data_IF_699329628214
#
_entry.id   IF_699329628214
#
_cell.length_a   1.000
_cell.length_b   1.000
_cell.length_c   1.000
_cell.angle_alpha   90.00
_cell.angle_beta   90.00
_cell.angle_gamma   90.00
#
_symmetry.space_group_name_H-M   'P 1'
#
loop_
_entity.id
_entity.type
_entity.pdbx_description
1 polymer ?
#
# COMPACT_ATOMS: atom_id res chain seq x y z
N UNK A 1 8.50 -3.85 2.62
CA UNK A 1 8.39 -3.94 1.35
C UNK A 1 6.77 -3.38 0.76
N UNK A 2 5.68 -2.85 0.62
CA UNK A 2 4.86 -1.99 0.65
C UNK A 2 5.14 -0.49 0.14
N UNK A 3 6.20 -0.28 0.93
CA UNK A 3 6.61 1.29 0.83
C UNK A 3 7.96 0.80 -0.26
N UNK A 4 8.69 -0.09 -0.26
CA UNK A 4 9.75 -0.02 -1.26
C UNK A 4 8.97 -0.28 -2.80
N UNK A 5 7.75 -0.93 -2.87
CA UNK A 5 7.03 -1.48 -3.96
C UNK A 5 6.63 -0.41 -4.28
N UNK A 6 5.51 0.55 -3.43
CA UNK A 6 5.03 2.27 -4.25
C UNK A 6 6.50 2.86 -4.60
N UNK A 7 7.41 3.07 -4.07
CA UNK A 7 8.57 3.84 -4.31
C UNK A 7 8.87 3.20 -5.78
N UNK A 8 9.14 2.25 -5.85
CA UNK A 8 9.67 1.77 -7.23
C UNK A 8 9.09 2.17 -8.39
N UNK A 9 7.58 1.77 -8.22
CA UNK A 9 6.54 2.14 -8.78
C UNK A 9 6.59 3.57 -9.49
N UNK A 10 6.22 4.61 -8.12
CA UNK A 10 6.67 6.21 -8.61
C UNK A 10 7.73 6.35 -9.46
N UNK A 11 8.93 5.75 -9.04
CA UNK A 11 9.95 6.21 -9.77
C UNK A 11 9.92 5.66 -11.37
N UNK A 12 8.95 4.67 -11.47
CA UNK A 12 8.90 3.66 -13.12
C UNK A 12 8.16 4.92 -13.67
N UNK A 13 7.13 5.66 -13.53
CA UNK A 13 5.78 6.33 -14.06
C UNK A 13 6.39 7.74 -13.70
N UNK A 14 7.64 8.40 -13.50
CA UNK A 14 8.04 9.68 -13.05
C UNK A 14 8.61 9.52 -14.34
N UNK A 15 9.82 8.52 -14.90
CA UNK A 15 10.82 8.45 -15.78
C UNK A 15 9.48 8.64 -17.10
N UNK A 16 8.75 7.68 -17.09
CA UNK A 16 8.07 7.32 -18.48
C UNK A 16 8.13 8.53 -19.13
N UNK A 17 7.91 9.35 -19.08
CA UNK A 17 7.51 10.55 -20.13
C UNK A 17 8.90 10.80 -20.69
N UNK A 18 9.97 10.64 -20.30
CA UNK A 18 11.31 10.85 -20.53
C UNK A 18 11.89 9.98 -21.75
N UNK A 19 11.04 8.64 -21.38
CA UNK A 19 11.40 7.65 -22.21
C UNK A 19 10.46 7.10 -22.89
N UNK A 20 9.90 7.94 -23.42
CA UNK A 20 8.49 7.22 -24.06
C UNK A 20 8.44 6.18 -25.12
N UNK A 21 9.23 6.02 -26.18
CA UNK A 21 9.96 5.94 -27.20
C UNK A 21 10.82 4.40 -26.73
N UNK A 22 11.26 4.31 -25.74
CA UNK A 22 11.75 3.00 -25.51
C UNK A 22 11.99 2.90 -23.61
N UNK A 23 10.88 2.74 -23.21
CA UNK A 23 10.93 2.36 -21.78
C UNK A 23 11.73 1.72 -21.04
N UNK A 24 12.35 0.40 -21.92
CA UNK A 24 13.42 -0.22 -21.36
C UNK A 24 15.17 -0.09 -21.30
N UNK A 25 14.89 1.69 -21.61
CA UNK A 25 16.00 2.42 -21.77
C UNK A 25 16.08 3.27 -21.21
N UNK A 26 15.49 2.93 -19.69
CA UNK A 26 15.73 3.85 -18.36
C UNK A 26 16.62 2.89 -17.44
N UNK A 27 17.33 3.88 -17.21
CA UNK A 27 18.58 3.21 -16.10
C UNK A 27 17.94 2.34 -14.89
N UNK A 28 18.21 1.21 -14.61
CA UNK A 28 17.74 0.96 -13.23
C UNK A 28 18.31 1.80 -12.37
N UNK A 29 19.94 2.34 -12.62
CA UNK A 29 20.31 2.97 -11.53
C UNK A 29 19.44 4.29 -10.89
N UNK A 30 19.02 4.77 -11.94
CA UNK A 30 18.21 6.36 -12.16
C UNK A 30 17.08 5.87 -11.41
N UNK A 31 16.29 4.87 -11.48
CA UNK A 31 15.47 3.88 -11.35
C UNK A 31 15.25 4.18 -9.35
N UNK A 32 16.45 3.48 -9.19
CA UNK A 32 16.60 3.27 -7.83
C UNK A 32 16.78 4.30 -6.77
N UNK A 33 17.54 5.09 -7.71
CA UNK A 33 17.84 6.74 -6.74
C UNK A 33 16.68 7.39 -6.82
N UNK A 34 16.06 7.33 -7.75
CA UNK A 34 14.87 8.35 -7.81
C UNK A 34 13.62 7.75 -6.39
N UNK A 35 13.53 6.59 -6.36
CA UNK A 35 13.25 5.39 -5.15
C UNK A 35 13.37 5.76 -3.73
N UNK A 36 14.95 5.97 -4.15
CA UNK A 36 15.38 6.15 -2.15
C UNK A 36 15.72 7.78 -1.92
N UNK A 37 14.98 8.59 -3.03
CA UNK A 37 14.98 9.95 -2.67
C UNK A 37 13.21 10.29 -1.90
N UNK A 38 12.50 9.50 -3.16
CA UNK A 38 11.06 9.77 -2.06
C UNK A 38 11.38 8.91 -1.61
N UNK A 39 11.61 7.69 -0.63
CA UNK A 39 11.46 7.03 0.63
C UNK A 39 12.34 8.34 1.50
N UNK A 40 13.27 8.53 1.17
CA UNK A 40 14.38 9.64 2.20
C UNK A 40 13.41 10.70 2.65
N UNK A 41 12.79 11.26 1.52
CA UNK A 41 11.78 12.74 1.23
C UNK A 41 10.97 12.60 2.30
N UNK A 42 9.90 11.30 2.41
CA UNK A 42 9.11 10.90 2.91
C UNK A 42 9.24 10.48 3.97
N UNK A 43 10.22 9.92 4.62
CA UNK A 43 10.52 9.84 5.93
C UNK A 43 10.80 10.85 6.41
N UNK A 44 11.52 11.87 6.15
CA UNK A 44 12.43 13.24 6.71
C UNK A 44 11.04 13.86 7.12
N UNK A 45 10.20 14.08 6.23
CA UNK A 45 8.65 15.26 6.44
C UNK A 45 8.14 14.64 6.88
N UNK A 46 8.10 13.38 7.79
CA UNK A 46 7.12 12.75 8.54
C UNK A 46 8.06 12.68 9.95
N UNK A 47 9.49 12.69 9.92
CA UNK A 47 10.38 12.76 10.95
C UNK A 47 10.00 14.08 11.87
N UNK A 48 9.88 15.20 11.11
CA UNK A 48 10.12 16.44 11.45
C UNK A 48 8.41 17.10 11.53
N UNK A 49 7.57 17.04 10.52
CA UNK A 49 6.29 17.19 11.13
C UNK A 49 5.42 16.13 10.52
N UNK A 50 4.24 15.84 11.63
CA UNK A 50 3.17 14.77 10.92
C UNK A 50 2.10 15.37 9.59
N UNK A 51 2.04 16.91 10.01
CA UNK A 51 0.94 17.87 9.40
C UNK A 51 1.73 18.12 7.46
N UNK A 52 2.77 18.07 7.55
CA UNK A 52 3.73 18.24 6.26
C UNK A 52 3.47 16.79 5.60
N UNK A 53 3.28 15.86 6.44
CA UNK A 53 3.34 14.47 6.16
C UNK A 53 1.64 14.09 5.22
N UNK A 54 0.89 14.82 6.44
CA UNK A 54 -0.52 15.02 6.06
C UNK A 54 -0.87 15.83 4.43
N UNK A 55 -0.03 17.01 4.47
CA UNK A 55 0.16 18.09 3.38
C UNK A 55 0.39 17.21 2.35
N UNK A 56 1.86 16.11 2.35
CA UNK A 56 2.07 15.57 0.66
C UNK A 56 0.91 14.65 0.57
N UNK A 57 0.48 14.03 1.73
CA UNK A 57 -0.55 12.73 1.16
C UNK A 57 -1.58 13.68 0.58
N UNK A 58 -2.83 14.93 0.94
CA UNK A 58 -3.24 15.82 0.60
C UNK A 58 -3.15 15.75 -1.02
N UNK A 59 -1.73 16.84 -1.21
CA UNK A 59 -1.29 17.24 -2.61
C UNK A 59 -0.96 15.75 -3.46
N UNK A 60 -0.70 14.72 -2.70
CA UNK A 60 -0.81 13.45 -3.80
C UNK A 60 -2.37 13.01 -4.05
N UNK A 61 -3.05 13.39 -3.08
CA UNK A 61 -4.08 12.74 -3.38
C UNK A 61 -5.41 13.70 -4.39
N UNK A 62 -4.78 15.37 -4.49
CA UNK A 62 -5.44 16.17 -5.43
C UNK A 62 -4.90 15.63 -7.01
N UNK A 63 -3.16 15.05 -6.70
CA UNK A 63 -3.06 14.87 -8.44
C UNK A 63 -3.77 13.79 -8.58
N UNK A 64 -4.05 12.40 -8.03
CA UNK A 64 -4.49 11.91 -8.51
C UNK A 64 -6.40 11.63 -8.80
N UNK A 65 -6.24 12.21 -8.23
CA UNK A 65 -7.99 12.51 -8.48
C UNK A 65 -8.31 13.91 -9.72
N UNK A 66 -7.34 14.41 -9.71
CA UNK A 66 -7.21 16.12 -11.22
C UNK A 66 -6.68 14.66 -12.36
N UNK A 67 -5.98 13.84 -12.11
CA UNK A 67 -5.61 12.78 -13.40
C UNK A 67 -6.80 11.72 -14.07
N UNK A 68 -7.73 11.52 -12.77
CA UNK A 68 -8.46 10.43 -12.75
C UNK A 68 -9.48 11.31 -13.50
N UNK A 69 -10.00 12.62 -13.51
CA UNK A 69 -11.33 13.57 -13.63
C UNK A 69 -10.66 13.59 -14.84
N UNK A 70 -9.70 14.15 -15.35
CA UNK A 70 -9.05 14.53 -16.94
C UNK A 70 -9.55 13.08 -17.61
N UNK A 71 -8.93 11.70 -17.52
CA UNK A 71 -9.33 10.69 -18.23
C UNK A 71 -10.75 10.54 -18.05
N UNK A 72 -11.56 10.51 -17.38
CA UNK A 72 -12.91 10.77 -17.62
C UNK A 72 -13.98 11.82 -18.03
N UNK A 73 -13.39 12.91 -17.91
CA UNK A 73 -13.58 13.58 -18.70
C UNK A 73 -13.89 13.54 -20.30
N UNK A 74 -12.53 13.12 -20.39
CA UNK A 74 -11.60 13.00 -22.14
C UNK A 74 -12.95 11.81 -22.74
N UNK A 75 -13.15 11.12 -21.78
CA UNK A 75 -13.71 9.42 -22.35
C UNK A 75 -15.50 9.71 -22.67
N UNK A 76 -16.03 10.80 -21.23
CA UNK A 76 -17.27 11.01 -21.71
C UNK A 76 -17.02 12.18 -22.72
N UNK A 77 -16.38 13.09 -23.13
CA UNK A 77 -16.02 14.13 -24.50
C UNK A 77 -16.67 12.66 -25.60
N UNK A 78 -15.37 11.81 -25.73
CA UNK A 78 -15.77 11.08 -26.98
C UNK A 78 -16.75 10.02 -27.50
N UNK A 79 -17.74 9.85 -25.96
CA UNK A 79 -18.85 9.75 -25.97
C UNK A 79 -19.99 10.26 -26.79
N UNK A 80 -19.73 11.61 -26.14
CA UNK A 80 -20.68 12.48 -26.48
C UNK A 80 -20.80 13.00 -27.96
N UNK A 81 -19.44 12.76 -28.55
CA UNK A 81 -19.05 13.00 -30.13
C UNK A 81 -19.82 11.67 -30.80
N UNK A 82 -20.24 10.59 -30.20
CA UNK A 82 -20.70 9.54 -30.64
C UNK A 82 -19.65 8.47 -30.79
N UNK A 83 -18.47 8.57 -30.52
CA UNK A 83 -16.90 8.08 -30.85
C UNK A 83 -17.20 6.45 -29.99
N UNK A 84 -18.26 5.82 -30.30
CA UNK A 84 -18.35 4.49 -29.27
C UNK A 84 -18.52 3.23 -29.83
N UNK A 85 -17.09 3.43 -31.00
CA UNK A 85 -17.62 1.97 -31.76
C UNK A 85 -16.82 0.77 -31.10
N UNK A 86 -15.81 1.00 -29.91
CA UNK A 86 -15.54 0.30 -29.17
C UNK A 86 -15.95 -0.17 -28.08
N UNK A 87 -17.60 0.70 -27.88
CA UNK A 87 -18.20 -0.08 -26.88
C UNK A 87 -19.24 -0.93 -27.53
N UNK A 88 -19.41 -0.94 -28.93
CA UNK A 88 -20.48 -1.45 -29.96
C UNK A 88 -19.92 -3.36 -29.41
N UNK A 89 -20.98 -4.31 -28.94
CA UNK A 89 -21.00 -5.56 -28.33
C UNK A 89 -19.90 -5.93 -26.91
N UNK A 90 -20.15 -4.79 -26.24
CA UNK A 90 -19.86 -4.94 -24.96
C UNK A 90 -19.08 -6.95 -24.51
N UNK A 91 -19.78 -7.66 -25.10
CA UNK A 91 -20.39 -8.66 -24.55
C UNK A 91 -19.95 -10.26 -25.61
N UNK A 92 -19.05 -9.43 -26.63
CA UNK A 92 -18.62 -10.24 -27.68
C UNK A 92 -17.22 -10.55 -26.99
N UNK A 93 -17.00 -11.87 -26.83
CA UNK A 93 -15.85 -12.50 -26.10
C UNK A 93 -15.25 -13.39 -27.63
N UNK A 94 -14.01 -13.26 -28.03
CA UNK A 94 -13.16 -14.25 -28.70
C UNK A 94 -13.13 -15.49 -28.35
N UNK A 95 -13.28 -15.99 -26.85
CA UNK A 95 -12.87 -17.02 -26.28
C UNK A 95 -14.11 -17.04 -24.95
N UNK A 96 -14.92 -18.23 -25.42
CA UNK A 96 -15.92 -18.22 -23.85
C UNK A 96 -15.20 -18.10 -22.98
N UNK A 97 -15.73 -17.24 -21.43
CA UNK A 97 -15.54 -17.03 -20.63
C UNK A 97 -15.30 -18.22 -19.57
N UNK A 98 -14.12 -18.84 -19.39
CA UNK A 98 -13.31 -19.76 -18.69
C UNK A 98 -13.50 -19.16 -16.67
N UNK A 99 -14.47 -20.03 -16.00
CA UNK A 99 -14.23 -19.90 -14.86
C UNK A 99 -12.98 -19.05 -13.92
N UNK A 100 -11.56 -19.81 -14.58
CA UNK A 100 -10.68 -20.27 -14.19
C UNK A 100 -10.14 -19.06 -14.35
N UNK A 101 -10.24 -18.10 -15.51
CA UNK A 101 -9.87 -17.11 -16.09
C UNK A 101 -10.57 -15.41 -15.18
N UNK A 102 -11.74 -15.82 -15.61
CA UNK A 102 -12.61 -14.60 -14.41
C UNK A 102 -12.10 -14.49 -13.17
N UNK A 103 -11.91 -15.75 -12.35
CA UNK A 103 -11.46 -15.84 -10.53
C UNK A 103 -10.43 -15.28 -10.87
N UNK A 104 -9.29 -15.32 -11.63
CA UNK A 104 -7.89 -14.75 -11.88
C UNK A 104 -8.10 -13.40 -12.11
N UNK A 105 -8.90 -12.86 -13.10
CA UNK A 105 -9.51 -11.33 -13.44
C UNK A 105 -9.98 -10.67 -11.98
N UNK A 106 -10.94 -10.97 -11.33
CA UNK A 106 -11.49 -10.65 -9.64
C UNK A 106 -10.38 -10.98 -9.21
N UNK A 107 -8.96 -11.62 -8.67
CA UNK A 107 -8.21 -11.59 -7.85
C UNK A 107 -6.96 -10.19 -8.49
N UNK A 108 -6.82 -9.96 -9.67
CA UNK A 108 -6.42 -8.93 -10.17
C UNK A 108 -6.57 -7.71 -10.02
N UNK A 109 -8.33 -7.74 -10.02
CA UNK A 109 -8.85 -6.31 -9.64
C UNK A 109 -8.89 -6.36 -8.33
N UNK A 110 -9.09 -7.05 -6.98
CA UNK A 110 -8.63 -6.71 -5.80
C UNK A 110 -7.66 -6.13 -5.62
N UNK A 111 -6.29 -6.40 -5.78
CA UNK A 111 -5.53 -5.86 -5.59
C UNK A 111 -5.45 -3.98 -6.15
N UNK A 112 -6.51 -3.61 -6.52
CA UNK A 112 -6.77 -2.11 -6.55
C UNK A 112 -7.07 -1.14 -5.94
N UNK A 113 -7.96 -2.72 -4.56
CA UNK A 113 -8.91 -2.32 -3.68
C UNK A 113 -7.75 -1.98 -2.44
N UNK A 114 -6.67 -2.58 -2.45
CA UNK A 114 -6.00 -2.86 -1.26
C UNK A 114 -5.56 -1.53 -0.54
N UNK A 115 -5.13 -1.16 0.74
CA UNK A 115 -5.16 -0.42 1.75
C UNK A 115 -6.13 0.24 2.22
N UNK A 116 -7.29 -0.09 2.28
CA UNK A 116 -8.45 0.54 2.99
C UNK A 116 -8.35 -0.03 4.47
N UNK A 117 -7.64 -0.99 4.58
CA UNK A 117 -7.28 -1.66 6.16
C UNK A 117 -6.22 -0.54 6.89
N UNK A 118 -5.77 0.50 6.28
CA UNK A 118 -4.62 1.32 6.80
C UNK A 118 -5.16 2.59 7.69
N UNK A 119 -6.10 2.88 7.35
CA UNK A 119 -7.33 3.47 8.35
C UNK A 119 -7.45 3.25 9.60
N UNK A 120 -7.32 1.73 9.65
CA UNK A 120 -7.73 1.12 11.23
C UNK A 120 -6.54 1.17 12.27
N UNK A 121 -5.32 1.33 11.43
CA UNK A 121 -4.07 1.70 11.71
C UNK A 121 -3.38 3.22 12.71
N UNK A 122 -4.59 4.15 12.78
CA UNK A 122 -4.46 5.46 13.12
C UNK A 122 -5.95 5.66 13.81
N UNK A 123 -6.44 4.82 14.01
CA UNK A 123 -7.96 4.36 15.43
C UNK A 123 -7.49 5.43 16.48
N UNK A 124 -6.34 5.93 16.78
CA UNK A 124 -5.78 6.44 18.01
C UNK A 124 -6.50 7.52 17.62
N UNK A 125 -6.11 8.45 16.72
CA UNK A 125 -5.63 9.46 16.07
C UNK A 125 -7.27 10.00 15.76
N UNK A 126 -8.33 9.21 15.51
CA UNK A 126 -9.59 9.31 15.09
C UNK A 126 -10.87 9.85 15.56
N UNK A 127 -11.10 11.13 15.81
CA UNK A 127 -11.95 11.44 16.47
C UNK A 127 -13.48 10.33 16.37
N UNK A 128 -13.88 10.05 17.37
CA UNK A 128 -15.05 8.98 17.82
C UNK A 128 -15.04 7.72 16.57
N UNK A 129 -13.81 7.26 16.66
CA UNK A 129 -13.50 6.40 15.80
C UNK A 129 -14.51 4.91 15.11
N UNK A 130 -15.53 4.77 16.82
CA UNK A 130 -16.70 3.92 16.34
C UNK A 130 -17.44 4.23 15.62
N UNK A 131 -18.01 5.55 15.28
CA UNK A 131 -18.91 5.77 13.56
C UNK A 131 -17.85 6.38 12.97
N UNK A 132 -17.09 6.69 12.79
CA UNK A 132 -16.44 7.57 11.72
C UNK A 132 -15.20 6.51 10.57
N UNK A 133 -14.79 5.48 11.68
CA UNK A 133 -14.37 4.20 10.48
C UNK A 133 -15.33 3.71 9.73
N UNK A 134 -16.47 3.35 10.18
CA UNK A 134 -17.12 2.57 9.48
C UNK A 134 -17.61 3.34 8.59
N UNK A 135 -18.11 4.57 8.01
CA UNK A 135 -18.32 5.25 7.67
C UNK A 135 -17.59 5.94 6.46
N UNK A 136 -16.17 5.99 6.76
CA UNK A 136 -15.31 6.43 5.86
C UNK A 136 -14.67 5.72 5.34
N UNK A 137 -14.62 4.00 5.42
CA UNK A 137 -14.87 3.00 4.74
C UNK A 137 -16.01 2.53 3.54
N UNK A 138 -16.95 3.03 4.44
CA UNK A 138 -17.89 2.96 3.36
C UNK A 138 -18.55 3.89 1.98
N UNK A 139 -18.04 5.00 2.66
CA UNK A 139 -18.34 6.36 1.50
C UNK A 139 -16.61 6.05 0.73
N UNK A 140 -15.59 5.61 1.24
CA UNK A 140 -14.56 5.59 0.35
C UNK A 140 -14.79 4.39 -0.65
N UNK A 141 -14.93 2.79 -0.01
CA UNK A 141 -15.57 2.31 -0.91
C UNK A 141 -16.06 2.97 -2.47
N UNK A 142 -17.56 3.35 -1.87
CA UNK A 142 -18.30 3.68 -2.79
C UNK A 142 -17.68 4.87 -4.25
N UNK A 143 -16.85 5.82 -3.49
CA UNK A 143 -16.38 6.60 -4.19
C UNK A 143 -15.33 6.10 -5.07
N UNK A 144 -14.40 5.14 -4.74
CA UNK A 144 -13.59 4.09 -5.58
C UNK A 144 -14.00 3.71 -6.13
N UNK A 145 -14.97 2.74 -5.98
CA UNK A 145 -15.78 2.06 -7.41
C UNK A 145 -16.46 3.43 -8.36
N UNK A 146 -17.03 3.72 -7.72
CA UNK A 146 -17.83 4.98 -9.52
C UNK A 146 -16.88 5.65 -9.81
N UNK A 147 -15.46 5.90 -9.54
CA UNK A 147 -14.54 6.36 -10.14
C UNK A 147 -13.66 5.06 -11.21
N UNK A 148 -13.71 3.43 -10.33
CA UNK A 148 -13.23 2.92 -11.36
C UNK A 148 -14.06 2.74 -11.98
N UNK A 149 -15.06 2.71 -12.20
CA UNK A 149 -16.07 2.67 -12.99
C UNK A 149 -16.24 3.50 -14.19
N UNK A 150 -16.23 4.95 -14.29
CA UNK A 150 -16.25 5.49 -15.17
C UNK A 150 -14.59 6.12 -15.53
N UNK A 151 -13.25 5.52 -15.22
CA UNK A 151 -12.45 5.36 -15.63
C UNK A 151 -11.93 4.46 -16.25
N UNK A 152 -12.46 3.16 -16.19
CA UNK A 152 -12.59 1.61 -17.57
C UNK A 152 -13.39 1.85 -18.36
N UNK A 153 -14.72 3.05 -18.47
CA UNK A 153 -15.53 2.94 -19.40
C UNK A 153 -14.86 3.97 -19.80
N UNK A 154 -13.82 4.98 -19.53
CA UNK A 154 -13.42 6.07 -20.51
C UNK A 154 -12.03 5.54 -21.18
N UNK A 155 -11.04 4.69 -20.32
CA UNK A 155 -10.25 3.79 -21.49
C UNK A 155 -11.02 2.78 -22.21
N UNK A 156 -12.16 2.12 -22.16
CA UNK A 156 -12.58 1.44 -23.52
C UNK A 156 -13.29 2.00 -23.99
N UNK A 157 -13.75 3.24 -24.19
CA UNK A 157 -14.24 3.93 -25.16
C UNK A 157 -13.36 4.36 -25.98
N UNK A 158 -12.08 5.04 -25.55
CA UNK A 158 -10.63 5.16 -26.63
C UNK A 158 -10.14 4.24 -27.03
N UNK A 159 -9.70 2.97 -26.57
CA UNK A 159 -8.76 2.15 -26.88
C UNK A 159 -9.43 0.58 -26.54
N UNK A 160 -9.06 -0.24 -28.16
CA UNK A 160 -9.45 -1.01 -28.69
C UNK A 160 -8.81 -2.38 -27.22
N UNK A 161 -9.57 -3.38 -26.92
CA UNK A 161 -9.22 -4.26 -26.21
C UNK A 161 -7.95 -4.93 -26.33
N UNK A 162 -6.96 -5.33 -27.41
CA UNK A 162 -6.13 -4.98 -28.15
C UNK A 162 -4.69 -4.48 -27.56
N UNK A 163 -5.09 -3.16 -27.85
CA UNK A 163 -4.60 -2.03 -27.02
C UNK A 163 -4.11 -2.04 -25.70
N UNK A 164 -5.35 -2.17 -25.18
CA UNK A 164 -5.08 -2.79 -23.13
C UNK A 164 -4.29 -3.54 -23.01
N UNK A 165 -4.82 -4.57 -23.54
CA UNK A 165 -3.34 -5.74 -23.32
C UNK A 165 -2.27 -5.39 -23.68
N UNK A 166 -1.66 -5.16 -24.66
CA UNK A 166 -0.73 -4.73 -25.23
C UNK A 166 0.41 -3.33 -24.72
N UNK A 167 -0.36 -2.54 -23.71
CA UNK A 167 0.05 -1.74 -23.46
C UNK A 167 0.69 -1.93 -21.91
N UNK A 168 1.99 -1.69 -21.59
CA UNK A 168 2.53 -1.40 -20.59
C UNK A 168 2.38 -0.94 -19.77
N UNK A 169 1.40 0.51 -20.48
CA UNK A 169 0.86 1.79 -19.50
C UNK A 169 -0.54 2.29 -20.43
N UNK A 170 -1.92 1.53 -19.81
CA UNK A 170 -2.64 1.86 -19.94
C UNK A 170 -2.85 3.52 -20.56
N UNK A 171 -2.88 4.26 -19.39
CA UNK A 171 -2.85 5.95 -19.40
C UNK A 171 -2.03 6.53 -20.28
N UNK A 172 -0.75 5.85 -20.88
CA UNK A 172 0.16 6.37 -22.22
C UNK A 172 -0.77 6.10 -23.61
N UNK A 173 -1.02 4.85 -23.40
CA UNK A 173 -2.06 4.31 -24.37
C UNK A 173 -3.40 5.28 -24.76
N UNK A 174 -4.24 5.54 -23.68
CA UNK A 174 -4.90 6.84 -23.78
C UNK A 174 -4.69 7.93 -24.29
N UNK A 175 -3.53 8.89 -23.63
CA UNK A 175 -3.32 10.26 -24.25
C UNK A 175 -2.48 9.62 -25.71
N UNK A 176 -1.98 8.81 -25.74
CA UNK A 176 -1.72 8.54 -27.51
C UNK A 176 -2.72 8.73 -28.51
N UNK A 177 -4.28 7.98 -28.04
CA UNK A 177 -4.97 7.57 -29.25
C UNK A 177 -6.28 9.08 -28.84
N UNK A 178 -6.44 9.61 -27.58
CA UNK A 178 -7.16 10.79 -27.53
C UNK A 178 -6.19 11.78 -27.65
N UNK A 179 -5.59 12.77 -26.79
CA UNK A 179 -5.27 14.23 -26.86
C UNK A 179 -3.87 13.76 -26.51
N UNK A 180 -2.40 13.91 -26.79
CA UNK A 180 -1.00 13.49 -26.83
C UNK A 180 -0.56 14.23 -26.19
N UNK A 181 -0.71 15.65 -26.16
CA UNK A 181 -0.26 15.99 -24.73
C UNK A 181 -0.61 16.02 -23.26
N UNK A 182 -1.38 15.19 -23.28
CA UNK A 182 -2.16 15.26 -21.81
C UNK A 182 -1.05 14.14 -20.91
N UNK A 183 -0.67 13.67 -21.60
CA UNK A 183 0.92 12.66 -21.49
C UNK A 183 1.86 13.29 -20.28
N UNK A 184 1.91 14.81 -20.81
CA UNK A 184 2.71 15.54 -19.61
C UNK A 184 2.33 15.95 -18.39
N UNK A 185 1.09 15.53 -18.05
CA UNK A 185 0.17 16.03 -17.06
C UNK A 185 -0.10 14.67 -16.26
N UNK A 186 -0.75 13.96 -16.91
CA UNK A 186 -1.63 12.55 -16.76
C UNK A 186 -0.83 11.07 -16.01
N UNK A 187 0.74 11.33 -16.32
CA UNK A 187 1.55 10.37 -16.27
C UNK A 187 2.27 10.79 -15.07
N UNK A 188 3.16 11.58 -15.00
CA UNK A 188 3.38 12.72 -13.69
C UNK A 188 2.50 12.01 -12.35
N UNK A 189 1.44 12.58 -12.89
CA UNK A 189 0.18 12.60 -11.54
C UNK A 189 0.09 11.32 -11.43
N UNK A 190 0.27 10.29 -11.88
CA UNK A 190 0.28 8.77 -11.82
C UNK A 190 1.61 8.36 -11.19
N UNK A 191 2.33 8.89 -11.21
CA UNK A 191 3.85 8.90 -10.60
C UNK A 191 3.89 9.47 -8.70
N UNK A 192 3.08 11.18 -8.97
CA UNK A 192 3.23 11.42 -7.93
C UNK A 192 2.32 10.82 -6.97
N UNK A 193 0.98 9.75 -7.50
CA UNK A 193 -0.38 8.68 -7.14
C UNK A 193 0.34 7.79 -5.80
N UNK A 194 1.28 7.46 -6.99
CA UNK A 194 2.17 6.32 -5.98
C UNK A 194 3.08 6.88 -5.26
N UNK A 195 4.00 7.97 -4.96
CA UNK A 195 4.60 8.34 -3.74
C UNK A 195 3.18 8.80 -2.41
N UNK A 196 2.12 8.65 -3.19
CA UNK A 196 1.39 8.87 -1.92
C UNK A 196 0.53 7.52 -0.84
N UNK A 197 0.85 6.82 -1.88
CA UNK A 197 1.03 5.04 -1.34
C UNK A 197 1.88 5.02 -0.36
N UNK A 198 3.78 5.25 -0.53
CA UNK A 198 4.54 5.31 0.22
C UNK A 198 4.56 5.58 1.27
N UNK A 199 3.70 7.21 1.44
CA UNK A 199 3.66 8.12 2.57
C UNK A 199 2.49 7.24 3.21
N UNK A 200 1.69 6.81 3.01
CA UNK A 200 0.56 5.77 3.87
C UNK A 200 1.85 4.35 4.38
N UNK A 201 2.35 4.13 3.52
CA UNK A 201 2.98 2.90 4.58
C UNK A 201 3.99 3.15 5.59
N UNK A 202 4.46 4.42 5.00
CA UNK A 202 5.27 4.74 5.84
C UNK A 202 4.77 5.02 7.57
N UNK A 203 3.45 5.88 7.16
CA UNK A 203 3.10 6.49 8.34
C UNK A 203 2.51 4.97 9.23
N UNK A 204 1.60 3.70 8.61
CA UNK A 204 1.53 2.85 9.22
C UNK A 204 2.10 2.10 9.46
N UNK A 205 2.79 1.86 8.83
CA UNK A 205 3.83 1.16 9.50
C UNK A 205 4.79 1.43 11.02
N UNK A 206 5.15 2.69 10.79
CA UNK A 206 5.64 3.04 11.93
C UNK A 206 4.73 2.78 13.42
N UNK A 207 3.43 2.88 13.01
CA UNK A 207 2.49 2.99 14.27
C UNK A 207 2.83 1.39 14.79
N UNK A 208 2.80 0.29 13.90
CA UNK A 208 2.70 -1.02 14.20
C UNK A 208 4.15 -1.41 15.04
N UNK A 209 5.13 -0.44 14.84
CA UNK A 209 6.60 -1.05 15.31
C UNK A 209 6.56 -0.07 16.10
N UNK A 210 6.26 1.06 16.34
CA UNK A 210 6.13 1.61 17.77
C UNK A 210 5.11 1.03 18.55
N UNK A 211 3.94 0.33 18.53
CA UNK A 211 3.39 -0.60 19.18
C UNK A 211 3.63 -1.73 19.86
N UNK A 212 4.26 -2.39 18.73
CA UNK A 212 5.36 -3.44 19.13
C UNK A 212 6.75 -3.34 19.90
N UNK A 213 7.36 -2.03 19.80
CA UNK A 213 7.98 -1.70 20.96
C UNK A 213 7.65 -1.92 22.27
N UNK A 214 6.80 -0.72 21.93
CA UNK A 214 6.16 -0.69 23.74
C UNK A 214 5.59 -1.59 24.29
N UNK A 215 4.93 -2.71 23.76
CA UNK A 215 4.39 -3.97 23.90
C UNK A 215 5.21 -5.10 23.99
N UNK A 216 7.11 -5.11 24.41
CA UNK A 216 7.85 -5.52 23.68
C UNK A 216 7.69 -6.73 22.85
N UNK A 217 7.34 -6.87 21.90
CA UNK A 217 7.29 -7.75 20.39
C UNK A 217 8.42 -7.44 19.76
N UNK A 218 9.02 -5.83 19.81
CA UNK A 218 10.01 -5.31 18.88
C UNK A 218 10.77 -4.52 19.95
N UNK A 219 12.34 -4.44 19.92
CA UNK A 219 13.17 -3.72 20.15
C UNK A 219 12.98 -2.32 21.13
N UNK A 220 13.04 -2.06 22.23
CA UNK A 220 12.55 -0.58 23.00
C UNK A 220 12.52 0.71 22.08
N UNK A 221 13.79 0.75 21.75
CA UNK A 221 14.27 1.71 20.63
C UNK A 221 13.00 2.13 19.97
N UNK A 222 12.66 1.48 19.23
CA UNK A 222 11.34 1.84 18.29
C UNK A 222 10.44 2.23 19.25
N UNK A 223 10.10 2.35 20.51
CA UNK A 223 9.04 2.93 20.60
C UNK A 223 8.82 4.30 21.68
N UNK A 224 10.27 4.67 21.68
CA UNK A 224 11.22 6.07 21.42
C UNK A 224 10.40 7.13 20.45
N UNK A 225 9.81 8.32 20.70
CA UNK A 225 9.59 9.39 19.87
C UNK A 225 10.15 10.74 20.28
N UNK A 226 10.08 11.51 19.43
CA UNK A 226 11.25 12.80 19.27
C UNK A 226 10.51 13.54 20.73
N UNK A 227 11.35 14.47 21.06
CA UNK A 227 10.58 15.53 22.53
C UNK A 227 10.34 16.60 21.85
N UNK A 228 11.04 17.35 21.14
CA UNK A 228 10.24 18.47 20.46
C UNK A 228 8.93 18.31 18.91
N UNK A 229 8.83 17.35 18.65
CA UNK A 229 8.05 16.95 17.40
C UNK A 229 6.91 15.82 17.74
N UNK A 230 7.21 15.07 18.76
CA UNK A 230 6.12 14.51 19.45
C UNK A 230 5.91 12.97 17.91
N UNK A 231 7.02 12.94 17.68
CA UNK A 231 6.79 11.97 16.10
C UNK A 231 7.67 10.66 16.90
N UNK A 232 7.52 9.46 16.05
CA UNK A 232 7.78 7.95 15.89
C UNK A 232 8.81 8.48 15.59
N UNK A 233 10.58 9.25 15.57
CA UNK A 233 10.86 9.10 14.68
C UNK A 233 12.35 7.60 14.52
N UNK A 234 12.35 7.29 15.05
CA UNK A 234 13.22 6.05 15.70
C UNK A 234 12.70 5.01 14.20
N UNK A 235 11.31 4.63 14.49
CA UNK A 235 10.19 3.82 13.67
C UNK A 235 10.56 4.47 12.23
N UNK A 236 10.36 5.11 11.88
CA UNK A 236 10.21 6.34 10.90
C UNK A 236 11.96 6.03 9.78
N UNK A 237 12.82 6.25 10.82
CA UNK A 237 14.27 6.04 10.32
C UNK A 237 14.46 4.81 9.80
N UNK A 238 14.35 3.54 10.76
CA UNK A 238 14.57 1.98 10.77
C UNK A 238 13.82 1.63 9.42
N UNK A 239 12.08 1.61 9.09
CA UNK A 239 11.46 1.71 8.13
C UNK A 239 11.72 2.39 7.14
N UNK A 240 12.45 3.37 6.96
CA UNK A 240 13.08 3.99 5.78
C UNK A 240 14.11 3.19 5.28
N UNK A 241 15.08 2.47 6.57
CA UNK A 241 16.13 1.54 6.17
C UNK A 241 16.02 0.79 5.15
N UNK A 242 15.11 0.16 6.03
CA UNK A 242 14.72 -1.43 5.43
C UNK A 242 14.28 -1.34 4.30
N UNK A 243 13.56 -0.65 3.71
CA UNK A 243 12.69 -0.20 2.40
C UNK A 243 13.50 0.27 1.55
N UNK A 244 14.77 0.67 2.12
CA UNK A 244 15.72 1.36 0.61
C UNK A 244 16.68 -0.09 0.50
N UNK A 245 16.85 -0.54 1.69
CA UNK A 245 17.38 -2.49 1.42
C UNK A 245 16.44 -3.14 0.08
N UNK A 246 15.62 -2.80 0.64
CA UNK A 246 14.47 -4.03 -0.33
C UNK A 246 14.81 -3.28 -1.90
N UNK A 247 14.94 -1.58 -1.82
CA UNK A 247 14.98 -1.07 -3.50
C UNK A 247 15.98 -1.64 -3.49
N UNK A 248 17.33 -1.98 -3.26
CA UNK A 248 18.18 -2.22 -3.89
C UNK A 248 18.42 -3.58 -4.20
N UNK A 249 17.88 -4.27 -3.45
CA UNK A 249 18.16 -5.91 -3.74
C UNK A 249 17.41 -6.52 -4.55
N UNK A 250 16.02 -5.88 -4.34
CA UNK A 250 14.73 -6.51 -4.69
C UNK A 250 13.90 -5.62 -6.72
N UNK A 251 13.48 -6.65 -7.07
CA UNK A 251 12.72 -6.22 -8.26
C UNK A 251 11.61 -6.08 -7.70
N UNK A 252 10.57 -5.32 -8.69
CA UNK A 252 9.24 -5.26 -8.50
C UNK A 252 8.47 -6.52 -8.31
N UNK A 253 8.37 -7.19 -9.28
CA UNK A 253 7.88 -8.57 -9.68
C UNK A 253 7.86 -9.45 -8.40
N UNK A 254 9.31 -9.42 -7.65
CA UNK A 254 9.56 -10.44 -6.46
C UNK A 254 8.88 -9.86 -4.92
N UNK A 255 9.52 -8.86 -5.45
CA UNK A 255 8.66 -7.78 -4.00
C UNK A 255 7.34 -7.77 -4.18
N UNK A 256 6.49 -7.37 -5.41
CA UNK A 256 5.10 -7.44 -5.15
C UNK A 256 4.48 -8.81 -5.11
N UNK A 257 4.59 -10.39 -5.50
CA UNK A 257 5.18 -11.37 -4.98
C UNK A 257 5.01 -11.52 -3.58
N UNK A 258 5.67 -11.31 -2.99
CA UNK A 258 6.25 -11.74 -2.06
C UNK A 258 5.80 -10.66 -0.23
N UNK A 259 5.41 -9.40 -1.23
CA UNK A 259 4.13 -8.86 -0.39
C UNK A 259 2.98 -8.86 0.00
N UNK A 260 2.32 -9.56 -1.13
CA UNK A 260 1.20 -10.20 -1.57
C UNK A 260 0.80 -11.68 -0.93
N UNK A 261 1.95 -12.30 -0.12
CA UNK A 261 1.93 -13.33 0.06
C UNK A 261 1.85 -13.44 1.77
N UNK A 262 2.44 -12.64 1.49
CA UNK A 262 2.53 -12.02 3.51
C UNK A 262 1.61 -11.38 3.84
N UNK A 263 0.87 -10.37 3.22
CA UNK A 263 -0.37 -9.99 3.48
C UNK A 263 -1.41 -10.65 3.75
N UNK A 264 -1.25 -11.46 2.55
CA UNK A 264 -2.74 -12.33 2.40
C UNK A 264 -2.78 -13.26 3.34
N UNK A 265 -1.33 -13.90 3.79
CA UNK A 265 -1.53 -14.70 5.33
C UNK A 265 -2.11 -14.00 6.34
N UNK A 266 -1.24 -12.79 6.91
CA UNK A 266 -1.57 -12.14 7.57
C UNK A 266 -3.11 -12.06 7.98
N UNK A 267 -4.02 -11.69 6.73
CA UNK A 267 -5.60 -11.02 6.70
C UNK A 267 -6.17 -12.62 7.33
N UNK A 268 -5.90 -13.47 6.50
CA UNK A 268 -6.35 -14.66 6.79
C UNK A 268 -6.46 -15.44 8.13
N UNK A 269 -5.40 -14.98 8.96
CA UNK A 269 -5.03 -15.17 10.25
C UNK A 269 -5.86 -13.95 11.13
N UNK A 270 -5.71 -13.23 10.71
CA UNK A 270 -6.68 -12.06 11.29
C UNK A 270 -8.22 -11.94 11.24
N UNK A 271 -8.86 -12.55 10.10
CA UNK A 271 -10.30 -13.54 9.74
C UNK A 271 -10.42 -14.07 10.92
N UNK A 272 -9.59 -15.43 10.49
CA UNK A 272 -9.69 -16.56 11.69
C UNK A 272 -9.88 -15.90 12.99
N UNK A 273 -8.85 -15.21 13.74
CA UNK A 273 -9.14 -14.41 15.03
C UNK A 273 -10.49 -14.23 15.02
N UNK A 274 -11.65 -13.20 14.60
CA UNK A 274 -12.32 -12.95 14.65
C UNK A 274 -13.54 -13.68 15.16
N UNK A 275 -13.64 -15.43 14.75
CA UNK A 275 -14.23 -16.45 14.84
C UNK A 275 -13.75 -16.81 16.60
N UNK A 276 -12.70 -16.52 17.15
CA UNK A 276 -12.05 -16.53 18.20
C UNK A 276 -12.47 -15.40 19.03
N UNK A 277 -11.95 -14.25 18.33
CA UNK A 277 -12.50 -13.11 19.62
C UNK A 277 -14.03 -13.07 19.92
N UNK A 278 -15.12 -13.30 19.10
CA UNK A 278 -16.59 -13.36 19.31
C UNK A 278 -16.74 -14.24 20.69
N UNK A 279 -16.19 -15.43 20.42
CA UNK A 279 -16.28 -16.28 21.72
C UNK A 279 -16.08 -15.98 22.74
N UNK A 280 -14.90 -15.15 22.87
CA UNK A 280 -14.05 -14.99 23.99
C UNK A 280 -14.85 -13.34 25.01
N UNK A 281 -14.75 -12.68 23.64
CA UNK A 281 -15.26 -11.27 24.60
C UNK A 281 -16.54 -10.95 23.62
N UNK A 282 -17.09 -11.11 24.36
CA UNK A 282 -18.84 -11.60 24.02
C UNK A 282 -19.24 -9.77 23.43
N UNK A 283 -20.04 -9.46 22.67
CA UNK A 283 -21.11 -8.11 22.60
C UNK A 283 -21.33 -7.51 22.85
N UNK A 284 -20.56 -5.49 23.19
CA UNK A 284 -21.07 -5.00 24.20
C UNK A 284 -21.57 -4.05 23.56
N UNK A 285 -22.38 -2.89 23.95
CA UNK A 285 -23.59 -1.87 23.25
C UNK A 285 -22.53 -0.67 22.40
N UNK A 286 -21.34 -1.03 22.45
CA UNK A 286 -20.39 -0.21 21.78
C UNK A 286 -19.47 -0.69 20.63
N UNK A 287 -19.93 -2.11 20.87
CA UNK A 287 -18.98 -2.77 19.82
C UNK A 287 -20.30 -3.23 18.56
N UNK A 288 -19.22 -2.74 17.59
CA UNK A 288 -19.89 -2.74 16.01
C UNK A 288 -19.54 -4.05 15.43
N UNK A 289 -20.86 -5.18 15.63
CA UNK A 289 -20.81 -6.67 15.25
C UNK A 289 -21.23 -6.70 13.45
N UNK A 290 -20.32 -7.39 12.71
CA UNK A 290 -20.90 -7.74 11.38
C UNK A 290 -21.22 -8.87 11.73
N UNK A 291 -22.15 -9.69 10.83
CA UNK A 291 -23.02 -10.93 10.57
C UNK A 291 -21.81 -11.98 10.10
N UNK A 292 -21.78 -13.10 10.88
CA UNK A 292 -21.02 -14.01 10.64
C UNK A 292 -21.23 -14.74 9.54
N UNK A 293 -22.08 -14.36 8.43
CA UNK A 293 -21.77 -14.30 6.60
C UNK A 293 -20.88 -13.73 6.27
N UNK A 294 -20.58 -12.46 6.80
CA UNK A 294 -19.52 -11.44 6.20
C UNK A 294 -18.16 -12.32 6.16
N UNK A 295 -17.69 -12.38 7.46
CA UNK A 295 -16.10 -13.25 7.51
C UNK A 295 -16.12 -14.19 6.81
N UNK A 296 -16.73 -15.26 6.81
CA UNK A 296 -17.16 -16.23 6.27
C UNK A 296 -16.79 -16.17 4.68
N UNK A 297 -17.42 -15.46 4.44
CA UNK A 297 -17.53 -15.41 2.50
C UNK A 297 -16.47 -14.97 2.45
N UNK A 298 -15.68 -13.99 3.39
CA UNK A 298 -14.73 -13.24 2.78
C UNK A 298 -13.56 -14.05 2.81
N UNK A 299 -13.20 -14.52 4.00
CA UNK A 299 -12.53 -16.37 4.03
C UNK A 299 -12.65 -16.77 2.80
N UNK A 300 -13.89 -17.34 2.40
CA UNK A 300 -13.45 -18.42 1.39
C UNK A 300 -13.38 -17.71 0.28
N UNK A 301 -13.64 -16.41 -0.24
CA UNK A 301 -13.38 -15.77 -1.38
C UNK A 301 -11.59 -15.86 -1.13
N UNK A 302 -11.23 -15.19 -0.28
CA UNK A 302 -9.61 -14.94 0.18
C UNK A 302 -8.79 -16.04 -0.04
N UNK A 303 -9.39 -17.43 0.39
CA UNK A 303 -8.57 -18.15 0.16
C UNK A 303 -8.98 -19.18 -1.39
N UNK A 304 -10.12 -19.02 -1.58
CA UNK A 304 -9.68 -19.56 -3.22
C UNK A 304 -8.94 -18.73 -3.96
N UNK A 305 -8.74 -17.00 -3.94
CA UNK A 305 -7.54 -16.20 -4.82
C UNK A 305 -6.71 -16.72 -4.43
N UNK A 306 -6.22 -17.02 -3.31
CA UNK A 306 -4.92 -17.02 -2.62
C UNK A 306 -4.39 -18.20 -3.40
N UNK A 307 -5.28 -19.62 -3.40
CA UNK A 307 -4.95 -20.77 -4.29
C UNK A 307 -4.43 -20.31 -5.84
N UNK A 308 -5.59 -20.27 -6.38
CA UNK A 308 -5.33 -19.70 -7.81
C UNK A 308 -4.00 -19.02 -7.94
N UNK A 309 -3.76 -18.00 -7.27
CA UNK A 309 -2.56 -17.14 -7.18
C UNK A 309 -1.36 -17.88 -7.03
N UNK A 310 -1.23 -18.93 -5.93
CA UNK A 310 -0.33 -19.55 -5.70
C UNK A 310 0.02 -20.74 -7.03
N UNK A 311 -1.05 -21.48 -7.87
CA UNK A 311 -0.69 -22.36 -8.70
C UNK A 311 0.20 -21.17 -9.96
N UNK A 312 -0.28 -20.30 -10.13
CA UNK A 312 0.20 -19.79 -11.59
C UNK A 312 1.08 -18.87 -11.63
N UNK A 313 2.14 -18.86 -10.07
CA UNK A 313 3.30 -17.77 -10.30
C UNK A 313 3.89 -18.25 -8.91
N UNK A 314 4.29 -19.56 -8.22
CA UNK A 314 4.68 -20.05 -7.49
C UNK A 314 6.21 -19.98 -7.06
N UNK A 315 6.84 -19.62 -8.44
CA UNK A 315 8.38 -18.80 -7.63
C UNK A 315 8.32 -17.49 -7.38
N UNK A 316 7.19 -17.17 -7.66
CA UNK A 316 7.38 -15.45 -7.24
C UNK A 316 6.70 -14.87 -5.64
N UNK A 317 6.23 -16.31 -5.29
CA UNK A 317 5.77 -16.32 -3.70
C UNK A 317 6.58 -16.97 -3.24
N UNK A 318 7.40 -17.83 -3.02
CA UNK A 318 8.37 -18.81 -2.95
C UNK A 318 9.47 -17.98 -2.01
N UNK A 319 9.86 -16.60 -2.52
CA UNK A 319 10.36 -15.56 -1.93
C UNK A 319 10.48 -15.30 -0.58
N UNK A 320 8.88 -15.23 -0.37
CA UNK A 320 7.93 -14.79 0.50
C UNK A 320 8.12 -15.62 2.19
N UNK A 321 8.27 -16.82 1.72
CA UNK A 321 8.53 -18.54 2.66
C UNK A 321 9.86 -18.27 3.72
N UNK A 322 11.34 -17.87 3.05
CA UNK A 322 12.04 -17.78 3.69
C UNK A 322 12.15 -16.17 4.43
N UNK A 323 11.74 -15.31 4.62
CA UNK A 323 11.15 -13.86 5.16
C UNK A 323 10.12 -13.72 6.45
N UNK A 324 9.09 -14.85 5.86
CA UNK A 324 7.84 -15.45 6.78
C UNK A 324 8.80 -15.67 8.04
N UNK A 325 9.64 -17.14 7.68
CA UNK A 325 10.28 -18.02 8.59
C UNK A 325 11.65 -17.24 9.19
N UNK A 326 12.00 -16.10 8.92
CA UNK A 326 13.08 -15.05 9.12
C UNK A 326 12.11 -14.57 10.40
N UNK A 327 10.96 -14.60 10.57
CA UNK A 327 10.40 -13.84 11.77
C UNK A 327 9.94 -14.58 13.03
N UNK A 328 10.44 -15.46 12.48
CA UNK A 328 10.05 -16.92 13.75
C UNK A 328 11.41 -16.38 14.79
N UNK A 329 12.66 -16.36 14.10
CA UNK A 329 13.64 -16.59 15.35
C UNK A 329 13.59 -15.10 15.83
N UNK A 330 12.90 -13.68 15.25
CA UNK A 330 13.17 -12.13 15.63
C UNK A 330 11.96 -12.41 17.01
N UNK A 331 10.89 -13.35 16.76
CA UNK A 331 9.50 -13.52 17.37
C UNK A 331 10.03 -14.15 18.99
N UNK A 332 10.82 -15.23 19.04
CA UNK A 332 11.89 -15.72 19.80
C UNK A 332 12.31 -15.50 20.41
N UNK A 333 13.42 -14.67 19.56
CA UNK A 333 14.13 -13.89 20.62
C UNK A 333 13.50 -12.66 21.52
N UNK A 334 12.52 -12.30 20.85
CA UNK A 334 11.72 -11.10 21.40
C UNK A 334 10.77 -11.32 22.91
N UNK A 335 10.16 -12.90 22.42
CA UNK A 335 9.43 -13.62 23.52
C UNK A 335 10.02 -13.89 24.57
N UNK A 336 11.46 -14.44 24.35
CA UNK A 336 12.40 -14.67 25.37
C UNK A 336 13.07 -13.84 26.27
N UNK A 337 13.47 -14.11 27.38
CA UNK A 337 14.21 -12.78 27.89
C UNK A 337 15.72 -12.48 27.17
N UNK A 338 16.20 -13.19 26.12
CA UNK A 338 17.20 -13.17 25.47
C UNK A 338 17.83 -11.57 24.93
N UNK A 339 16.52 -10.87 24.38
CA UNK A 339 16.74 -9.31 24.31
C UNK A 339 17.42 -8.49 25.43
N UNK A 340 16.90 -9.05 26.66
CA UNK A 340 17.09 -8.71 27.98
C UNK A 340 18.13 -8.78 29.48
N UNK A 341 19.18 -10.03 28.65
CA UNK A 341 20.13 -10.65 29.18
C UNK A 341 21.34 -11.04 28.42
N UNK A 342 21.11 -10.76 26.72
CA UNK A 342 22.38 -11.01 26.21
C UNK A 342 23.22 -9.90 25.38
N UNK A 343 23.83 -10.13 24.22
CA UNK A 343 24.63 -9.15 23.44
C UNK A 343 23.66 -8.30 22.71
N UNK A 344 22.40 -8.55 22.79
CA UNK A 344 21.41 -7.84 21.95
C UNK A 344 20.31 -6.23 22.71
N UNK A 345 20.42 -6.80 24.12
CA UNK A 345 20.47 -5.59 25.32
C UNK A 345 21.46 -4.86 25.11
N UNK A 346 22.87 -4.97 25.23
CA UNK A 346 23.84 -3.91 24.60
C UNK A 346 23.71 -3.22 23.71
N UNK A 347 23.12 -3.57 22.74
CA UNK A 347 23.12 -3.19 21.55
C UNK A 347 21.68 -2.20 21.25
N UNK A 348 20.56 -2.84 22.31
CA UNK A 348 19.46 -1.98 22.24
C UNK A 348 19.78 -0.75 23.18
N UNK A 349 20.12 -1.27 23.99
CA UNK A 349 20.39 0.15 25.12
C UNK A 349 21.71 1.57 24.45
N UNK A 350 23.09 0.79 23.94
CA UNK A 350 23.36 1.64 22.58
C UNK A 350 22.77 2.73 21.85
N UNK A 351 21.53 1.72 21.16
CA UNK A 351 20.67 2.51 20.27
C UNK A 351 19.49 3.52 21.10
N UNK A 352 19.53 3.42 22.24
CA UNK A 352 18.49 4.36 23.38
C UNK A 352 19.64 5.07 23.56
N UNK A 353 20.19 5.09 24.48
CA UNK A 353 21.59 6.07 24.16
C UNK A 353 21.67 7.05 23.03
N UNK A 354 22.06 6.60 22.46
CA UNK A 354 22.04 7.02 20.75
C UNK A 354 21.31 8.23 20.32
N UNK A 355 20.36 7.15 20.37
CA UNK A 355 18.79 7.98 19.80
C UNK A 355 18.46 9.24 20.81
N UNK A 356 18.36 8.70 22.36
CA UNK A 356 18.84 9.84 23.15
C UNK A 356 19.79 11.26 22.96
N UNK A 357 20.99 11.06 22.23
CA UNK A 357 21.64 11.95 22.52
C UNK A 357 21.93 12.85 21.05
N UNK A 358 21.72 11.55 20.25
CA UNK A 358 21.46 12.58 18.80
C UNK A 358 20.57 12.97 18.19
N UNK A 359 19.49 12.00 18.37
CA UNK A 359 18.19 12.41 17.47
C UNK A 359 17.46 13.09 18.99
N UNK A 360 17.35 13.06 19.88
CA UNK A 360 16.74 13.69 20.85
C UNK A 360 15.36 13.19 21.38
N UNK A 361 15.15 12.35 21.08
CA UNK A 361 14.40 10.98 21.43
C UNK A 361 14.11 10.77 23.26
N UNK A 362 12.68 10.04 23.57
CA UNK A 362 12.92 9.65 24.87
C UNK A 362 11.66 8.92 25.13
N UNK A 363 10.88 7.82 25.83
CA UNK A 363 10.09 7.37 26.06
C UNK A 363 8.33 8.13 25.89
N UNK A 364 7.95 7.64 25.24
CA UNK A 364 6.57 8.32 25.47
C UNK A 364 6.37 8.16 27.30
N UNK A 365 6.04 9.17 27.98
CA UNK A 365 6.08 8.84 29.40
C UNK A 365 4.22 8.65 29.46
N UNK A 366 4.04 8.33 30.35
CA UNK A 366 2.10 7.77 30.38
C UNK A 366 1.92 8.98 30.77
N UNK A 367 2.07 10.47 31.61
CA UNK A 367 1.96 11.77 31.24
C UNK A 367 1.68 12.81 30.36
N UNK A 368 2.28 12.54 29.09
CA UNK A 368 2.27 13.15 28.26
C UNK A 368 0.52 13.09 27.57
N UNK A 369 -0.21 12.81 27.62
CA UNK A 369 -1.83 12.22 27.73
C UNK A 369 -2.83 13.32 27.29
N UNK A 370 -2.31 14.72 27.54
CA UNK A 370 -2.92 15.84 27.31
C UNK A 370 -2.77 16.77 26.93
#
# INVERSE_FOLDING_TARGET
>A
MGTALGAMTAAEYILRPVFQDCPEMAPRPAKVLIALCIILLLVLANCYDTRLGSALQVASTVCKLSALAVIIIVGIGFIARGDTENLQNPFSFEEEPRLDRVIFAVYACTYAYVGWDSLCMAVEEIKNPNRNIPLAILLGILVVMVCYLLANLAYVTVLTTGQIVSSVAVAVGFCKMSIPSLVWFIVPCIGISATGVVNVMIFSSSRINFVGGRDNLFPEVLSMVSVSRRTPLVSYLVLGLLAGVVVLVGDISSVLGAYSLIRASGETVAILGIFRLRKKFPATATTYVVPTIAPVTYLILHLTLLAVSLTRDLPRYAVALPLCLLGLPVYYMSSTPIFRVGPLKAFNDVAVKLSRRLLLCDFASKNYEN
#
